data_IF_180818656162
#
_entry.id   IF_180818656162
#
_cell.length_a   1.000
_cell.length_b   1.000
_cell.length_c   1.000
_cell.angle_alpha   90.00
_cell.angle_beta   90.00
_cell.angle_gamma   90.00
#
_symmetry.space_group_name_H-M   'P 1'
#
loop_
_entity.id
_entity.type
_entity.pdbx_description
1 polymer ?
#
# COMPACT_ATOMS: atom_id res chain seq x y z
N UNK A 1 -27.73 -3.61 -11.97
CA UNK A 1 -27.56 -4.89 -10.76
C UNK A 1 -25.86 -4.69 -11.07
N UNK A 2 -25.51 -4.21 -10.11
CA UNK A 2 -23.89 -3.98 -10.54
C UNK A 2 -23.35 -4.25 -9.33
N UNK A 3 -22.42 -5.24 -9.50
CA UNK A 3 -21.68 -6.02 -8.63
C UNK A 3 -20.57 -5.51 -7.91
N UNK A 4 -20.68 -4.57 -6.33
CA UNK A 4 -19.58 -3.94 -5.80
C UNK A 4 -18.06 -4.98 -5.56
N UNK A 5 -17.24 -4.31 -5.39
CA UNK A 5 -16.07 -4.99 -4.37
C UNK A 5 -15.89 -3.94 -3.13
N UNK A 6 -14.98 -4.89 -2.27
CA UNK A 6 -14.92 -4.02 -1.03
C UNK A 6 -13.65 -4.23 -0.74
N UNK A 7 -12.72 -3.28 -0.35
CA UNK A 7 -11.40 -2.37 -0.30
C UNK A 7 -11.42 -2.21 1.12
N UNK A 8 -10.47 -3.46 2.03
CA UNK A 8 -10.08 -2.53 3.35
C UNK A 8 -8.91 -2.03 3.21
N UNK A 9 -8.59 -1.42 3.57
CA UNK A 9 -7.38 -0.48 4.74
C UNK A 9 -7.03 -0.83 5.53
N UNK A 10 -5.69 -1.18 6.10
CA UNK A 10 -5.15 -1.12 7.32
C UNK A 10 -3.90 -0.48 7.38
N UNK A 11 -3.44 0.72 7.67
CA UNK A 11 -2.56 1.45 8.12
C UNK A 11 -1.84 0.67 9.81
N UNK A 12 -0.62 0.30 9.00
CA UNK A 12 0.03 -0.84 10.06
C UNK A 12 1.51 0.24 10.92
N UNK A 13 1.28 1.76 11.45
CA UNK A 13 2.18 1.80 12.33
C UNK A 13 2.00 2.48 13.92
N UNK A 14 2.06 1.83 14.56
CA UNK A 14 2.80 1.84 15.94
C UNK A 14 2.58 2.75 16.80
N UNK A 15 1.42 2.34 18.03
CA UNK A 15 1.65 3.27 19.48
C UNK A 15 1.07 3.96 19.78
N UNK A 16 -0.32 3.85 20.18
CA UNK A 16 -1.39 4.71 20.60
C UNK A 16 -1.97 5.46 19.84
N UNK A 17 -3.36 4.65 19.24
CA UNK A 17 -4.66 5.44 19.38
C UNK A 17 -5.06 4.84 17.37
N UNK A 18 -6.53 4.21 17.53
CA UNK A 18 -7.28 3.88 16.82
C UNK A 18 -6.42 3.32 15.37
N UNK A 19 -6.54 2.10 15.37
CA UNK A 19 -6.62 1.23 13.54
C UNK A 19 -7.32 2.12 12.79
N UNK A 20 -7.02 2.84 11.85
CA UNK A 20 -8.30 3.60 11.19
C UNK A 20 -8.63 2.90 9.94
N UNK A 21 -9.12 1.71 10.02
CA UNK A 21 -9.91 1.01 9.00
C UNK A 21 -10.59 1.74 8.02
N UNK A 22 -10.00 2.07 6.80
CA UNK A 22 -11.36 2.36 5.74
C UNK A 22 -11.55 1.68 5.04
N UNK A 23 -12.96 1.76 5.34
CA UNK A 23 -13.61 0.51 3.81
C UNK A 23 -14.26 1.45 2.93
N UNK A 24 -13.64 0.32 2.16
CA UNK A 24 -13.99 1.50 0.43
C UNK A 24 -15.20 0.56 -0.17
N UNK A 25 -16.11 0.88 -0.40
CA UNK A 25 -17.11 -0.02 -1.40
C UNK A 25 -17.24 0.65 -2.76
N UNK A 26 -16.31 0.11 -4.19
CA UNK A 26 -16.74 0.57 -5.19
C UNK A 26 -17.27 -0.61 -6.23
N UNK A 27 -17.85 0.31 -7.66
CA UNK A 27 -18.42 -0.44 -8.33
C UNK A 27 -17.10 -1.28 -9.36
N UNK A 28 -17.73 -2.59 -9.52
CA UNK A 28 -16.70 -2.70 -10.79
C UNK A 28 -17.02 -2.22 -11.93
N UNK A 29 -15.50 -1.87 -12.00
CA UNK A 29 -15.00 -1.31 -13.24
C UNK A 29 -14.62 0.07 -13.13
N UNK A 30 -14.79 0.61 -11.87
CA UNK A 30 -14.56 2.25 -11.59
C UNK A 30 -13.38 1.62 -10.50
N UNK A 31 -12.61 2.99 -10.77
CA UNK A 31 -11.05 2.51 -9.84
C UNK A 31 -11.35 2.83 -8.39
N UNK A 32 -10.54 2.21 -7.34
CA UNK A 32 -10.15 2.60 -6.12
C UNK A 32 -8.46 2.93 -5.57
N UNK A 33 -9.18 4.14 -4.95
CA UNK A 33 -7.63 4.89 -4.55
C UNK A 33 -7.47 4.71 -2.83
N UNK A 34 -6.41 3.90 -2.20
CA UNK A 34 -6.06 3.97 -0.91
C UNK A 34 -4.96 4.74 -0.79
N UNK A 35 -5.03 5.91 0.51
CA UNK A 35 -3.97 6.88 1.00
C UNK A 35 -3.40 6.19 2.20
N UNK A 36 -2.71 6.16 2.11
CA UNK A 36 -1.32 6.68 3.31
C UNK A 36 -0.95 7.17 3.53
N UNK A 37 -0.70 7.69 4.87
CA UNK A 37 0.17 8.92 5.57
C UNK A 37 0.57 8.46 6.76
N UNK A 38 1.67 9.41 7.21
CA UNK A 38 2.26 9.20 8.54
C UNK A 38 3.48 10.32 9.25
N UNK A 39 3.54 10.45 10.47
CA UNK A 39 3.66 11.61 11.44
C UNK A 39 5.41 10.89 11.51
N UNK A 40 6.04 10.29 11.39
CA UNK A 40 7.13 9.66 11.69
C UNK A 40 8.59 10.66 11.61
N UNK A 41 8.07 11.32 10.67
CA UNK A 41 9.00 12.12 9.86
C UNK A 41 9.85 12.22 8.72
N UNK A 42 10.71 12.89 8.19
CA UNK A 42 11.16 12.77 6.16
C UNK A 42 12.31 11.45 6.67
N UNK A 43 12.78 10.93 7.23
CA UNK A 43 13.73 9.85 7.77
C UNK A 43 12.70 8.69 7.18
N UNK A 44 11.36 8.40 7.59
CA UNK A 44 10.89 7.20 7.59
C UNK A 44 10.06 7.40 5.64
N UNK A 45 11.14 7.60 4.59
CA UNK A 45 10.72 7.96 3.58
C UNK A 45 10.12 6.46 2.16
N UNK A 46 10.56 5.46 3.35
CA UNK A 46 10.43 4.27 2.47
C UNK A 46 8.76 3.56 2.85
N UNK A 47 8.13 3.69 1.48
CA UNK A 47 6.57 2.94 1.75
C UNK A 47 6.34 1.66 0.72
N UNK A 48 5.90 0.66 1.66
CA UNK A 48 5.33 -0.66 1.60
C UNK A 48 3.98 -1.16 1.13
N UNK A 49 3.28 -1.27 -0.05
CA UNK A 49 1.75 -1.79 0.08
C UNK A 49 2.13 -3.38 0.29
N UNK A 50 0.91 -4.14 1.05
CA UNK A 50 1.03 -5.13 0.92
C UNK A 50 -0.69 -5.51 0.25
N UNK A 51 -1.16 -6.94 0.16
CA UNK A 51 -2.55 -7.35 -0.21
C UNK A 51 -2.75 -8.64 0.44
N UNK A 52 -3.99 -8.58 1.32
CA UNK A 52 -4.45 -9.68 1.82
C UNK A 52 -5.60 -10.31 1.93
N UNK A 53 -5.88 -11.61 0.67
CA UNK A 53 -7.25 -11.99 0.26
C UNK A 53 -7.62 -12.92 1.23
N UNK A 54 -9.17 -12.91 1.51
CA UNK A 54 -9.42 -13.81 1.91
C UNK A 54 -8.81 -15.19 2.14
N UNK A 55 -8.32 -15.95 2.90
CA UNK A 55 -7.74 -17.47 3.01
C UNK A 55 -6.59 -17.43 2.81
N UNK A 56 -5.93 -16.26 2.06
CA UNK A 56 -4.35 -16.03 1.98
C UNK A 56 -3.87 -15.62 2.50
N UNK A 57 -2.15 -15.77 2.14
CA UNK A 57 -1.39 -14.93 3.27
C UNK A 57 -1.23 -13.44 2.52
N UNK A 58 -0.42 -12.74 3.96
CA UNK A 58 0.15 -11.57 3.03
C UNK A 58 1.07 -11.87 2.15
N UNK A 59 0.89 -10.27 1.13
CA UNK A 59 2.16 -10.52 0.50
C UNK A 59 2.46 -9.49 -0.42
N UNK A 60 3.31 -8.63 -0.52
CA UNK A 60 4.18 -7.52 -0.59
C UNK A 60 3.53 -7.16 -2.30
N UNK A 61 2.98 -6.21 -2.50
CA UNK A 61 2.79 -5.78 -3.92
C UNK A 61 3.94 -5.06 -4.37
N UNK A 62 4.26 -4.02 -3.67
CA UNK A 62 5.40 -2.84 -4.11
C UNK A 62 6.10 -2.11 -3.59
N UNK A 63 7.22 -1.83 -3.59
CA UNK A 63 8.22 -0.66 -2.48
C UNK A 63 8.02 0.54 -3.22
N UNK A 64 8.01 1.16 -2.64
CA UNK A 64 8.20 2.98 -2.98
C UNK A 64 9.23 3.72 -2.22
N UNK A 65 10.37 4.49 -3.07
CA UNK A 65 10.60 5.98 -1.91
C UNK A 65 10.16 7.13 -3.24
N UNK A 66 10.43 8.66 -2.59
CA UNK A 66 10.08 9.56 -3.17
C UNK A 66 10.65 9.92 -4.70
N UNK A 67 11.68 9.57 -5.30
CA UNK A 67 12.35 9.94 -6.10
C UNK A 67 12.45 8.80 -7.03
N UNK A 68 12.76 7.67 -6.79
CA UNK A 68 12.85 6.32 -7.60
C UNK A 68 11.40 5.34 -8.27
N UNK A 69 11.87 5.37 -9.61
CA UNK A 69 10.59 4.04 -9.99
C UNK A 69 10.20 3.34 -8.73
N UNK A 70 8.90 2.68 -8.64
CA UNK A 70 8.69 1.72 -7.79
C UNK A 70 8.70 0.50 -8.43
N UNK A 71 9.39 -0.43 -7.06
CA UNK A 71 9.39 -1.32 -7.07
C UNK A 71 8.59 -2.62 -6.93
N UNK A 72 7.93 -3.41 -8.28
CA UNK A 72 6.62 -3.95 -8.37
C UNK A 72 7.61 -5.67 -7.64
N UNK A 73 6.73 -6.30 -7.04
CA UNK A 73 6.73 -7.94 -7.09
C UNK A 73 6.64 -8.43 -8.35
N UNK A 74 7.09 -9.49 -8.64
CA UNK A 74 7.10 -10.45 -9.94
C UNK A 74 5.54 -9.95 -10.41
N UNK A 75 4.55 -10.96 -9.12
CA UNK A 75 3.68 -11.18 -9.94
C UNK A 75 2.49 -10.09 -10.00
N UNK A 76 2.98 -9.11 -9.48
CA UNK A 76 2.25 -7.57 -9.41
C UNK A 76 2.43 -6.78 -10.93
N UNK A 77 3.62 -6.98 -11.36
CA UNK A 77 4.15 -5.99 -12.54
C UNK A 77 3.31 -5.55 -13.84
N UNK A 78 2.19 -6.81 -13.97
CA UNK A 78 1.42 -6.60 -14.85
C UNK A 78 -0.37 -6.45 -14.20
N UNK A 79 -0.07 -6.25 -13.55
CA UNK A 79 -1.76 -5.87 -12.58
C UNK A 79 -1.90 -4.14 -12.70
N UNK A 80 -3.06 -4.09 -12.78
CA UNK A 80 -3.70 -2.79 -13.08
C UNK A 80 -3.75 -2.29 -11.95
N UNK A 81 -2.30 -2.02 -11.59
CA UNK A 81 -1.94 -0.95 -10.22
C UNK A 81 -1.13 0.66 -10.75
N UNK A 82 -1.38 1.50 -9.75
CA UNK A 82 -0.64 2.96 -9.87
C UNK A 82 -0.68 2.99 -8.59
N UNK A 83 0.65 3.58 -8.16
CA UNK A 83 1.33 3.84 -7.08
C UNK A 83 2.10 5.56 -7.08
N UNK A 84 1.97 6.11 -6.47
CA UNK A 84 2.63 7.16 -5.99
C UNK A 84 3.18 7.70 -4.88
N UNK A 85 4.39 8.48 -4.35
CA UNK A 85 4.77 8.41 -3.07
C UNK A 85 5.87 10.61 -3.50
N UNK A 86 5.13 10.75 -3.40
CA UNK A 86 5.28 12.69 -3.86
C UNK A 86 6.37 12.97 -2.67
N UNK A 87 6.26 12.96 -1.05
CA UNK A 87 6.93 13.12 -0.63
C UNK A 87 7.32 11.67 0.38
N UNK A 88 8.12 12.18 1.70
CA UNK A 88 8.23 11.06 2.34
C UNK A 88 7.27 10.39 3.36
N UNK A 89 6.33 11.33 3.53
CA UNK A 89 5.35 11.26 4.75
C UNK A 89 4.18 10.41 4.01
N UNK A 90 3.60 10.42 2.71
CA UNK A 90 2.54 10.18 1.92
C UNK A 90 2.64 9.71 0.64
N UNK A 91 1.67 8.69 0.39
CA UNK A 91 1.62 7.81 -0.96
C UNK A 91 0.45 7.54 -1.02
N UNK A 92 -0.16 6.73 -2.33
CA UNK A 92 -0.47 6.37 -2.94
C UNK A 92 -0.79 4.73 -3.56
N UNK A 93 -1.82 3.93 -2.93
CA UNK A 93 -1.88 2.88 -4.23
C UNK A 93 -3.40 2.83 -5.03
N UNK A 94 -3.83 2.66 -6.08
CA UNK A 94 -4.74 2.76 -6.66
C UNK A 94 -5.01 1.64 -7.49
N UNK A 95 -5.78 0.75 -7.63
CA UNK A 95 -6.20 0.17 -8.14
C UNK A 95 -7.46 0.51 -9.57
N UNK A 96 -6.99 -0.33 -10.49
CA UNK A 96 -7.66 0.82 -11.54
C UNK A 96 -8.80 -0.01 -12.12
N UNK A 97 -9.96 0.17 -12.62
CA UNK A 97 -11.02 -1.02 -13.37
C UNK A 97 -11.56 -2.02 -12.48
N UNK A 98 -11.70 -2.21 -11.30
CA UNK A 98 -11.93 -3.46 -10.40
C UNK A 98 -12.56 -4.09 -10.69
N UNK A 99 -12.34 -5.40 -10.46
CA UNK A 99 -12.77 -6.97 -10.62
C UNK A 99 -12.43 -7.47 -9.22
N UNK A 100 -14.19 -7.97 -9.31
CA UNK A 100 -14.10 -9.01 -7.89
C UNK A 100 -13.06 -9.70 -6.72
N UNK A 101 -11.93 -10.09 -8.12
CA UNK A 101 -10.67 -11.21 -6.87
C UNK A 101 -9.81 -10.09 -6.99
N UNK A 102 -9.94 -8.76 -7.06
CA UNK A 102 -9.07 -7.34 -6.43
C UNK A 102 -9.62 -6.72 -5.11
N UNK A 103 -11.08 -7.57 -4.55
CA UNK A 103 -11.46 -7.63 -3.14
C UNK A 103 -10.44 -8.11 -2.02
N UNK A 104 -10.11 -7.20 -0.86
CA UNK A 104 -9.52 -7.80 0.38
C UNK A 104 -8.73 -6.66 0.81
N UNK A 105 -7.85 -7.44 2.44
CA UNK A 105 -7.49 -5.86 3.04
C UNK A 105 -5.44 -5.40 2.46
N UNK A 106 -5.83 -4.36 2.44
CA UNK A 106 -4.35 -3.85 1.46
C UNK A 106 -3.94 -3.11 2.98
N UNK A 107 -2.62 -3.78 3.23
CA UNK A 107 -1.54 -2.96 3.90
C UNK A 107 -0.86 -2.01 3.55
N UNK A 108 -0.48 -0.58 4.46
CA UNK A 108 0.68 0.08 3.94
C UNK A 108 1.46 -0.03 5.38
N UNK A 109 3.24 0.26 5.06
CA UNK A 109 3.80 0.20 5.79
C UNK A 109 4.71 1.34 5.64
N UNK A 110 5.36 1.94 6.51
CA UNK A 110 6.96 2.95 6.11
C UNK A 110 7.88 2.46 7.31
N UNK A 111 9.23 2.80 6.42
CA UNK A 111 10.56 2.24 7.46
C UNK A 111 11.54 3.31 7.03
N UNK A 112 12.44 3.95 8.43
CA UNK A 112 13.58 4.46 8.00
C UNK A 112 14.56 4.07 7.45
N UNK A 113 15.37 4.39 6.21
CA UNK A 113 16.38 3.64 5.90
C UNK A 113 17.51 3.51 6.76
N UNK A 114 17.82 2.45 7.04
CA UNK A 114 18.80 1.99 7.53
C UNK A 114 20.36 1.67 7.17
N UNK A 115 21.32 2.94 6.53
CA UNK A 115 22.17 2.31 5.85
C UNK A 115 22.96 1.04 6.80
N UNK A 116 22.88 -0.47 6.47
CA UNK A 116 23.99 -0.91 7.17
C UNK A 116 25.04 0.16 6.91
N UNK A 117 25.79 0.46 8.30
CA UNK A 117 27.06 1.21 8.14
C UNK A 117 28.72 -0.02 7.96
N UNK A 118 28.96 0.21 6.74
CA UNK A 118 29.64 -0.78 6.32
C UNK A 118 31.10 -1.22 7.06
N UNK A 119 31.19 -0.16 8.09
CA UNK A 119 32.50 0.30 9.24
C UNK A 119 32.27 -0.53 10.22
N UNK A 120 31.16 -1.49 10.60
CA UNK A 120 31.17 -2.59 11.67
C UNK A 120 31.26 -3.67 11.26
N UNK A 121 33.09 -4.05 10.97
CA UNK A 121 33.48 -5.12 11.30
C UNK A 121 34.57 -5.58 11.58
#
# INVERSE_FOLDING_TARGET
SGNCCCVLVQDTLSTLSSLHKQMLWTKEGDDATLDCSHRKGPTYYQMYWYRQRPGENIRQIVFTTPSTEPDFETDFKNERLKVTKPDAESGTLTVENLEPGDSGVYFCAVSEHSEANPFKT
#
